data_IF_903228253202
#
_entry.id   IF_903228253202
#
_cell.length_a   1.000
_cell.length_b   1.000
_cell.length_c   1.000
_cell.angle_alpha   90.00
_cell.angle_beta   90.00
_cell.angle_gamma   90.00
#
_symmetry.space_group_name_H-M   'P 1'
#
loop_
_entity.id
_entity.type
_entity.pdbx_description
1 polymer ?
#
# COMPACT_ATOMS: atom_id res chain seq x y z
N UNK A 1 -38.31 18.31 -46.13
CA UNK A 1 -38.53 18.61 -44.65
C UNK A 1 -38.74 17.66 -43.82
N UNK A 2 -38.04 16.67 -43.23
CA UNK A 2 -37.66 15.56 -42.32
C UNK A 2 -37.68 16.03 -40.97
N UNK A 3 -39.11 15.47 -39.85
CA UNK A 3 -38.93 16.03 -38.67
C UNK A 3 -37.42 15.66 -37.82
N UNK A 4 -36.48 16.04 -37.20
CA UNK A 4 -35.75 15.35 -36.31
C UNK A 4 -36.38 15.42 -34.74
N UNK A 5 -36.74 14.60 -34.20
CA UNK A 5 -37.28 13.97 -33.42
C UNK A 5 -36.56 13.83 -32.14
N UNK A 6 -37.27 14.79 -31.27
CA UNK A 6 -36.26 14.64 -29.57
C UNK A 6 -35.81 13.85 -28.56
N UNK A 7 -35.43 12.99 -29.26
CA UNK A 7 -34.98 11.74 -28.83
C UNK A 7 -33.36 11.38 -29.35
N UNK A 8 -32.78 11.88 -29.98
CA UNK A 8 -31.25 11.54 -30.12
C UNK A 8 -30.44 12.63 -28.95
N UNK A 9 -30.96 13.27 -28.13
CA UNK A 9 -29.59 13.63 -26.98
C UNK A 9 -29.38 12.53 -25.67
N UNK A 10 -29.93 11.84 -25.26
CA UNK A 10 -29.91 10.83 -24.33
C UNK A 10 -29.07 10.36 -24.09
N UNK A 11 -28.40 9.31 -25.63
CA UNK A 11 -27.38 8.47 -25.88
C UNK A 11 -25.84 9.05 -25.74
N UNK A 12 -25.77 9.91 -25.68
CA UNK A 12 -24.53 10.98 -25.52
C UNK A 12 -23.58 10.83 -23.98
N UNK A 13 -24.62 10.37 -23.17
CA UNK A 13 -24.41 10.62 -21.97
C UNK A 13 -23.65 9.36 -20.96
N UNK A 14 -23.95 8.58 -21.70
CA UNK A 14 -23.52 6.74 -20.93
C UNK A 14 -21.99 6.61 -21.38
N UNK A 15 -21.30 7.39 -22.22
CA UNK A 15 -20.17 7.06 -22.21
C UNK A 15 -18.67 8.12 -21.28
N UNK A 16 -19.80 8.58 -20.90
CA UNK A 16 -18.25 9.64 -20.42
C UNK A 16 -18.19 9.57 -18.87
N UNK A 17 -19.12 8.43 -18.31
CA UNK A 17 -19.00 7.91 -16.72
C UNK A 17 -18.40 6.74 -16.30
N UNK A 18 -17.37 5.78 -17.50
CA UNK A 18 -16.99 4.84 -17.43
C UNK A 18 -15.07 5.18 -17.66
N UNK A 19 -15.11 6.40 -17.23
CA UNK A 19 -13.04 6.99 -17.18
C UNK A 19 -13.19 7.43 -15.81
N UNK A 20 -13.84 7.52 -14.42
CA UNK A 20 -13.31 7.56 -12.87
C UNK A 20 -13.79 6.64 -11.88
N UNK A 21 -13.78 5.64 -13.40
CA UNK A 21 -13.89 3.81 -12.01
C UNK A 21 -11.90 3.49 -12.06
N UNK A 22 -11.84 3.75 -10.72
CA UNK A 22 -10.39 4.00 -10.31
C UNK A 22 -9.27 2.66 -11.13
N UNK A 23 -8.30 4.08 -10.96
CA UNK A 23 -6.91 2.88 -11.70
C UNK A 23 -6.76 1.88 -10.09
N UNK A 24 -7.67 0.88 -9.95
CA UNK A 24 -6.71 -0.35 -9.56
C UNK A 24 -5.84 -0.40 -10.10
N UNK A 25 -4.40 -0.21 -10.80
CA UNK A 25 -3.58 -1.14 -10.71
C UNK A 25 -3.92 -2.61 -9.89
N UNK A 26 -4.46 -2.81 -10.19
CA UNK A 26 -4.59 -4.34 -8.90
C UNK A 26 -2.84 -4.71 -9.98
N UNK A 27 -1.89 -4.40 -8.52
CA UNK A 27 -0.79 -5.17 -9.04
C UNK A 27 -1.07 -6.39 -8.70
N UNK A 28 -0.58 -7.12 -9.96
CA UNK A 28 -0.46 -8.72 -10.29
C UNK A 28 -0.73 -9.16 -9.13
N UNK A 29 -1.39 -10.40 -8.76
CA UNK A 29 -1.10 -10.97 -7.76
C UNK A 29 0.03 -11.99 -8.14
N UNK A 30 0.98 -12.05 -7.42
CA UNK A 30 1.83 -13.58 -7.28
C UNK A 30 3.34 -13.37 -7.92
N UNK A 31 3.86 -12.06 -8.64
CA UNK A 31 5.65 -12.28 -8.71
C UNK A 31 5.99 -11.54 -6.89
N UNK A 32 6.17 -12.61 -6.48
CA UNK A 32 7.26 -12.48 -4.94
C UNK A 32 8.37 -11.31 -5.56
N UNK A 33 7.70 -9.91 -4.87
CA UNK A 33 8.52 -8.70 -5.08
C UNK A 33 9.65 -8.76 -4.20
N UNK A 34 11.07 -9.08 -4.22
CA UNK A 34 12.22 -8.67 -3.11
C UNK A 34 12.09 -7.39 -2.19
N UNK A 35 12.91 -7.24 -1.67
CA UNK A 35 12.79 -6.27 -0.90
C UNK A 35 13.82 -4.88 -1.34
N UNK A 36 14.18 -5.54 -2.39
CA UNK A 36 15.54 -4.71 -3.76
C UNK A 36 14.90 -4.11 -5.17
N UNK A 37 13.07 -4.04 -5.01
CA UNK A 37 12.21 -3.81 -5.49
C UNK A 37 12.24 -2.24 -5.65
N UNK A 38 12.42 -1.43 -6.39
CA UNK A 38 12.04 0.07 -6.44
C UNK A 38 10.98 0.65 -5.51
N UNK A 39 9.91 -0.02 -5.58
CA UNK A 39 8.92 -0.04 -4.93
C UNK A 39 9.21 0.39 -3.43
N UNK A 40 9.92 -0.45 -2.86
CA UNK A 40 10.67 -0.33 -1.50
C UNK A 40 11.73 -0.08 -0.64
N UNK A 41 12.31 1.45 -2.01
CA UNK A 41 13.34 1.99 -1.32
C UNK A 41 13.60 2.63 0.10
N UNK A 42 12.58 2.99 0.75
CA UNK A 42 12.35 3.39 2.18
C UNK A 42 11.71 2.64 2.75
N UNK A 43 10.82 1.58 2.48
CA UNK A 43 10.51 0.49 3.42
C UNK A 43 11.19 -0.25 4.50
N UNK A 44 10.69 -0.30 5.54
CA UNK A 44 11.33 -1.07 6.77
C UNK A 44 10.00 -1.13 7.51
N UNK A 45 10.49 -2.66 8.11
CA UNK A 45 9.30 -3.79 8.54
C UNK A 45 9.72 -4.94 7.53
N UNK A 46 8.29 -6.00 7.98
CA UNK A 46 8.05 -7.11 7.30
C UNK A 46 7.26 -6.75 6.32
N UNK A 47 7.08 -7.11 5.36
CA UNK A 47 5.84 -6.92 4.11
C UNK A 47 4.52 -7.24 4.40
N UNK A 48 3.66 -6.56 4.32
CA UNK A 48 2.00 -7.31 4.95
C UNK A 48 2.04 -8.24 4.08
N UNK A 49 2.38 -8.42 3.03
CA UNK A 49 2.32 -9.88 1.76
C UNK A 49 2.51 -10.97 2.30
N UNK A 50 3.39 -10.66 3.46
CA UNK A 50 4.31 -12.30 3.71
C UNK A 50 3.05 -13.07 5.76
N UNK A 51 2.31 -11.54 6.02
CA UNK A 51 1.70 -11.95 6.88
C UNK A 51 0.10 -11.55 6.81
N UNK A 52 -0.39 -12.58 5.75
CA UNK A 52 -1.86 -12.21 5.42
C UNK A 52 -2.51 -11.04 5.16
N UNK A 53 -1.69 -9.92 4.90
CA UNK A 53 -2.03 -8.71 4.09
C UNK A 53 -1.78 -8.60 2.81
N UNK A 54 -2.48 -7.61 2.15
CA UNK A 54 -1.56 -7.16 0.96
C UNK A 54 -0.72 -5.93 1.02
N UNK A 55 -0.41 -5.28 -0.16
CA UNK A 55 -0.02 -4.05 -0.19
C UNK A 55 -0.95 -3.09 -0.42
N UNK A 56 -2.07 -3.11 -0.30
CA UNK A 56 -3.62 -2.30 0.18
C UNK A 56 -4.21 -3.02 1.41
N UNK A 57 -4.37 -4.14 2.01
CA UNK A 57 -4.75 -4.28 3.44
C UNK A 57 -3.98 -4.89 4.35
N UNK A 58 -4.37 -4.15 5.38
CA UNK A 58 -3.94 -4.85 6.57
C UNK A 58 -4.31 -6.73 7.24
N UNK A 59 -3.08 -7.40 7.74
CA UNK A 59 -3.85 -8.56 8.16
C UNK A 59 -5.11 -8.63 9.07
N UNK A 60 -5.67 -10.03 8.86
CA UNK A 60 -6.38 -10.10 10.35
C UNK A 60 -6.16 -9.54 11.35
N UNK A 61 -7.22 -8.59 12.04
CA UNK A 61 -6.34 -8.36 13.28
C UNK A 61 -5.67 -7.35 13.99
N UNK A 62 -5.11 -6.57 12.59
CA UNK A 62 -4.53 -5.34 12.76
C UNK A 62 -5.20 -4.16 12.00
N UNK A 63 -4.73 -2.82 11.82
CA UNK A 63 -5.24 -2.10 11.28
C UNK A 63 -4.66 -1.00 10.78
N UNK A 64 -4.96 0.17 9.96
CA UNK A 64 -3.91 0.50 9.09
C UNK A 64 -3.32 2.11 10.71
N UNK A 65 -2.24 1.82 10.93
CA UNK A 65 -1.66 3.46 11.63
C UNK A 65 -1.23 4.89 10.71
N UNK A 66 -0.27 5.70 11.28
CA UNK A 66 0.08 6.36 10.31
C UNK A 66 1.36 5.85 8.80
N UNK A 67 1.77 7.03 7.97
CA UNK A 67 1.94 6.22 7.12
C UNK A 67 3.16 7.42 6.77
N UNK A 68 4.11 6.87 6.21
CA UNK A 68 5.43 7.74 5.94
C UNK A 68 5.29 8.20 4.04
N UNK A 69 6.03 8.61 3.47
CA UNK A 69 5.90 8.95 2.20
C UNK A 69 7.80 8.84 1.43
N UNK A 70 8.15 8.07 0.42
CA UNK A 70 9.02 8.26 0.24
C UNK A 70 9.20 8.59 -1.63
N UNK A 71 9.78 8.95 -2.19
CA UNK A 71 10.10 9.04 -3.48
C UNK A 71 11.28 8.42 -4.11
N UNK A 72 10.31 7.23 -4.22
CA UNK A 72 11.70 6.15 -5.17
C UNK A 72 11.43 6.47 -6.63
N UNK A 73 12.91 6.15 -7.35
CA UNK A 73 12.92 5.98 -8.43
C UNK A 73 12.84 4.43 -9.31
N UNK A 74 11.73 4.27 -10.17
CA UNK A 74 11.87 3.37 -10.82
C UNK A 74 12.88 2.61 -12.06
N UNK A 75 12.51 1.66 -12.46
CA UNK A 75 13.28 1.27 -13.30
C UNK A 75 13.79 2.21 -14.98
N UNK A 76 12.37 2.82 -14.88
CA UNK A 76 12.73 3.50 -16.13
C UNK A 76 13.62 4.80 -15.68
N UNK A 77 13.57 5.28 -14.57
CA UNK A 77 14.24 6.56 -13.67
C UNK A 77 13.03 7.36 -13.67
N UNK A 78 12.13 7.65 -13.67
CA UNK A 78 10.79 8.05 -13.24
C UNK A 78 10.64 7.95 -11.71
N UNK A 79 10.07 9.06 -11.26
CA UNK A 79 9.79 9.20 -9.77
C UNK A 79 8.40 9.06 -8.99
N UNK A 80 7.80 8.46 -7.95
CA UNK A 80 6.79 7.90 -7.72
C UNK A 80 7.16 8.23 -5.94
N UNK A 81 6.04 9.29 -5.45
CA UNK A 81 5.75 9.23 -4.19
C UNK A 81 5.29 7.32 -3.90
N UNK A 82 6.18 7.34 -3.11
CA UNK A 82 5.53 5.59 -2.48
C UNK A 82 4.96 6.14 -1.08
N UNK A 83 4.10 5.44 -0.34
CA UNK A 83 3.39 5.50 0.77
C UNK A 83 3.13 4.37 1.54
N UNK A 84 3.94 4.08 2.58
CA UNK A 84 4.00 3.37 3.39
C UNK A 84 3.18 3.75 4.47
N UNK A 85 2.51 2.37 4.80
CA UNK A 85 1.97 2.25 6.42
C UNK A 85 2.08 1.15 7.04
N UNK A 86 2.10 1.49 8.34
CA UNK A 86 2.21 0.35 9.24
C UNK A 86 0.75 -0.44 9.30
N UNK A 87 0.71 -1.29 9.74
CA UNK A 87 -0.34 -2.43 10.23
C UNK A 87 0.06 -2.45 11.77
N UNK A 88 -1.11 -1.57 12.57
CA UNK A 88 -0.91 -1.79 13.81
C UNK A 88 -1.64 -2.87 14.64
N UNK A 89 -1.51 -3.21 15.57
CA UNK A 89 -2.13 -4.40 16.34
C UNK A 89 -2.18 -3.86 17.93
N UNK A 90 -3.03 -3.94 18.78
CA UNK A 90 -3.23 -3.35 20.19
C UNK A 90 -1.55 -4.58 20.73
N UNK A 91 -1.34 -4.23 22.00
CA UNK A 91 -0.21 -5.25 22.50
C UNK A 91 -0.68 -6.11 22.94
N UNK A 92 -0.46 -7.03 22.92
CA UNK A 92 -1.26 -8.68 23.39
C UNK A 92 -1.01 -9.00 25.21
N UNK A 93 -2.27 -8.84 26.07
CA UNK A 93 -2.20 -9.79 27.33
C UNK A 93 -0.61 -10.67 27.41
N UNK A 94 0.40 -10.53 28.85
CA UNK A 94 1.06 -11.23 28.98
C UNK A 94 2.54 -10.00 27.70
N UNK A 95 2.47 -9.37 26.98
CA UNK A 95 3.86 -8.53 25.79
C UNK A 95 3.88 -7.48 27.22
N UNK A 96 5.22 -7.10 28.09
CA UNK A 96 5.34 -5.70 28.27
C UNK A 96 5.91 -4.48 27.32
N UNK A 97 6.27 -5.13 26.42
CA UNK A 97 6.92 -4.07 25.12
C UNK A 97 6.43 -5.03 23.74
N UNK A 98 6.18 -3.92 22.65
CA UNK A 98 5.81 -4.81 21.47
C UNK A 98 7.05 -5.27 21.02
N UNK A 99 6.84 -6.86 20.48
CA UNK A 99 7.78 -6.98 19.24
C UNK A 99 8.15 -6.39 18.59
N UNK A 100 9.72 -6.90 17.72
CA UNK A 100 10.21 -6.43 16.49
C UNK A 100 9.34 -6.60 15.24
N UNK A 101 8.88 -5.50 14.50
CA UNK A 101 8.35 -5.53 13.32
C UNK A 101 9.30 -6.83 12.32
N UNK A 102 10.44 -6.77 12.39
CA UNK A 102 10.86 -8.45 11.83
C UNK A 102 11.07 -9.65 12.86
N UNK A 103 10.07 -10.19 14.00
CA UNK A 103 10.21 -11.10 14.85
C UNK A 103 9.46 -12.12 14.07
N UNK A 104 9.63 -12.88 13.23
CA UNK A 104 9.16 -14.60 12.33
C UNK A 104 8.92 -13.42 10.90
N UNK A 105 9.66 -12.41 10.46
CA UNK A 105 9.51 -12.26 9.50
C UNK A 105 10.04 -12.95 8.58
N UNK A 106 10.03 -13.42 6.95
CA UNK A 106 10.82 -14.75 5.91
C UNK A 106 11.70 -13.23 5.39
N UNK A 107 12.90 -13.96 5.37
CA UNK A 107 14.03 -13.18 4.51
C UNK A 107 14.06 -12.63 3.26
N UNK A 108 12.53 -13.31 2.53
CA UNK A 108 12.21 -12.13 1.82
C UNK A 108 11.48 -10.81 1.62
N UNK A 109 11.38 -10.78 2.43
CA UNK A 109 9.81 -9.76 3.59
C UNK A 109 10.93 -9.22 4.18
N UNK A 110 11.65 -9.36 4.89
CA UNK A 110 12.23 -7.97 5.73
C UNK A 110 13.06 -7.06 4.87
N UNK A 111 12.53 -5.94 5.20
CA UNK A 111 12.82 -4.66 4.29
C UNK A 111 13.12 -3.81 5.51
N UNK A 112 14.65 -3.56 4.82
CA UNK A 112 15.64 -2.78 6.12
C UNK A 112 15.86 -2.04 4.99
N UNK A 113 15.26 -0.69 4.44
CA UNK A 113 15.61 -0.10 3.20
C UNK A 113 15.25 1.37 3.48
N UNK A 114 16.28 2.44 3.25
CA UNK A 114 16.25 3.93 3.81
C UNK A 114 16.15 4.27 4.92
N UNK A 115 16.15 5.19 5.61
CA UNK A 115 15.70 5.70 7.44
C UNK A 115 14.71 5.85 7.47
N UNK A 116 13.56 4.94 7.56
CA UNK A 116 12.62 4.80 7.80
C UNK A 116 13.00 4.38 9.75
N UNK A 117 11.77 5.09 9.93
CA UNK A 117 12.07 6.01 11.86
C UNK A 117 10.40 4.90 12.57
N UNK A 118 10.78 5.14 14.33
CA UNK A 118 9.70 4.42 14.54
C UNK A 118 8.00 3.86 14.34
N UNK A 119 8.26 2.81 14.57
CA UNK A 119 6.63 2.44 14.47
C UNK A 119 5.54 3.55 13.84
N UNK A 120 4.51 3.72 12.68
CA UNK A 120 3.74 4.43 12.54
C UNK A 120 2.14 4.26 12.99
N UNK A 121 2.67 3.29 14.56
CA UNK A 121 1.64 3.06 15.58
C UNK A 121 1.27 3.78 16.51
N UNK A 122 0.12 4.14 17.15
CA UNK A 122 -0.28 4.53 18.01
C UNK A 122 0.56 4.23 19.29
N UNK A 123 0.77 4.85 20.22
CA UNK A 123 1.20 4.42 21.45
C UNK A 123 0.29 3.14 22.07
N UNK A 124 0.62 2.50 23.06
CA UNK A 124 -0.08 0.76 22.98
C UNK A 124 -0.37 -0.27 21.98
N UNK A 125 0.25 0.52 20.46
CA UNK A 125 0.37 -0.62 19.49
C UNK A 125 1.36 -1.01 18.96
N UNK A 126 0.99 -2.39 18.72
CA UNK A 126 2.63 -2.79 18.04
C UNK A 126 2.62 -2.93 16.32
N UNK A 127 3.56 -3.01 15.56
CA UNK A 127 4.01 -2.88 14.20
C UNK A 127 3.73 -4.83 14.04
N UNK A 128 2.56 -5.14 13.25
CA UNK A 128 2.80 -6.16 12.46
C UNK A 128 3.21 -6.65 11.31
N UNK A 129 3.37 -5.56 10.80
CA UNK A 129 3.97 -5.67 9.00
C UNK A 129 3.68 -4.19 8.56
N UNK A 130 4.28 -3.92 7.46
CA UNK A 130 3.95 -2.58 6.42
C UNK A 130 3.59 -2.83 5.37
N UNK A 131 2.04 -1.89 4.75
CA UNK A 131 2.11 -2.20 3.56
C UNK A 131 2.46 -1.22 2.53
N UNK A 132 2.41 -0.83 1.39
CA UNK A 132 3.31 -0.19 0.40
C UNK A 132 2.58 0.85 -0.71
N UNK A 133 2.30 1.36 -0.90
CA UNK A 133 1.60 1.54 -2.22
C UNK A 133 2.40 2.83 -2.78
N UNK A 134 2.08 2.94 -4.41
CA UNK A 134 2.28 3.93 -5.16
C UNK A 134 1.49 5.19 -4.73
N UNK A 135 1.28 6.28 -4.50
CA UNK A 135 0.47 7.17 -3.85
C UNK A 135 0.56 8.39 -5.15
N UNK A 136 1.49 8.74 -5.54
CA UNK A 136 1.37 10.05 -6.64
C UNK A 136 2.96 9.51 -7.28
N UNK A 137 3.23 10.28 -8.07
CA UNK A 137 4.14 11.04 -8.67
C UNK A 137 5.23 11.93 -7.70
N UNK A 138 6.38 11.93 -8.04
CA UNK A 138 7.36 13.44 -7.98
C UNK A 138 7.89 13.32 -9.15
#
# INVERSE_FOLDING_TARGET
MIPVTRRSWLRRIAAALAGIGTLLVDAEPGLARSCLDWLFCGHWGCRCTCRGGSDSTCPSGSTAGGAWYVCCRDTQGRYWLIRYRDCCRPLRPGESTCPSPFDGCPASCDCRRGNAQPSWCSTGTCVVCTRTQIWATC
#
